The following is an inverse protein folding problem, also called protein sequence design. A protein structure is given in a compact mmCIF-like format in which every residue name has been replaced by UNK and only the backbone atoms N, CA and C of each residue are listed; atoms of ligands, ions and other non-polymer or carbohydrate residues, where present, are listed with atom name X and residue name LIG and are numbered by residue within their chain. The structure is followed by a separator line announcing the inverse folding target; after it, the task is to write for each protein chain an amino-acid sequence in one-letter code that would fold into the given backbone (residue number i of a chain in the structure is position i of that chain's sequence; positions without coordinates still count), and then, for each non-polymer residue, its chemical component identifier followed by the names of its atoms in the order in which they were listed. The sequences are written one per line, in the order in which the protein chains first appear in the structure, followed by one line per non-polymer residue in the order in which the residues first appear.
data_IF_545164245088
#
_entry.id   IF_545164245088
#
_cell.length_a   1.000
_cell.length_b   1.000
_cell.length_c   1.000
_cell.angle_alpha   90.00
_cell.angle_beta   90.00
_cell.angle_gamma   90.00
#
_symmetry.space_group_name_H-M   'P 1'
#
loop_
_entity.id
_entity.type
_entity.pdbx_description
1 polymer ?
2 non-polymer ?
3 non-polymer ?
4 water ?
#
# COMPACT_ATOMS: atom_id res chain seq x y z
N UNK A 1 12.52 -15.35 -24.76
CA UNK A 1 11.16 -14.99 -25.28
C UNK A 1 10.24 -14.45 -24.18
N UNK A 2 9.56 -13.34 -24.54
CA UNK A 2 8.62 -12.70 -23.61
C UNK A 2 7.55 -13.69 -23.20
N UNK A 3 7.11 -14.53 -24.16
CA UNK A 3 5.94 -15.33 -23.92
C UNK A 3 6.22 -16.40 -22.84
N UNK A 4 7.42 -16.99 -22.90
CA UNK A 4 7.75 -18.02 -21.91
C UNK A 4 8.02 -17.40 -20.54
N UNK A 5 8.64 -16.22 -20.53
CA UNK A 5 8.77 -15.48 -19.26
C UNK A 5 7.46 -15.27 -18.59
N UNK A 6 6.50 -14.74 -19.35
CA UNK A 6 5.16 -14.52 -18.80
C UNK A 6 4.55 -15.82 -18.34
N UNK A 7 4.70 -16.89 -19.15
CA UNK A 7 4.02 -18.12 -18.75
C UNK A 7 4.64 -18.70 -17.48
N UNK A 8 5.95 -18.70 -17.38
CA UNK A 8 6.48 -19.13 -16.10
C UNK A 8 6.01 -18.29 -14.92
N UNK A 9 6.02 -16.93 -15.07
CA UNK A 9 5.49 -16.09 -14.01
C UNK A 9 4.12 -16.43 -13.67
N UNK A 10 3.31 -16.68 -14.72
CA UNK A 10 1.92 -17.05 -14.48
C UNK A 10 1.85 -18.34 -13.63
N UNK A 11 2.70 -19.30 -13.95
CA UNK A 11 2.62 -20.60 -13.20
C UNK A 11 3.02 -20.42 -11.77
N UNK A 12 3.92 -19.47 -11.49
CA UNK A 12 4.30 -19.25 -10.07
C UNK A 12 3.30 -18.48 -9.25
N UNK A 13 2.26 -17.89 -9.86
CA UNK A 13 1.33 -17.13 -9.07
C UNK A 13 0.59 -18.01 -8.03
N UNK A 14 0.51 -19.32 -8.34
CA UNK A 14 -0.19 -20.29 -7.45
C UNK A 14 0.58 -20.42 -6.10
N UNK A 15 1.89 -20.39 -6.15
CA UNK A 15 2.66 -20.71 -4.94
C UNK A 15 3.28 -19.48 -4.24
N UNK A 16 3.68 -18.47 -5.00
CA UNK A 16 4.14 -17.18 -4.35
C UNK A 16 3.08 -16.49 -3.51
N UNK A 17 3.54 -15.74 -2.50
CA UNK A 17 2.62 -15.05 -1.64
C UNK A 17 2.80 -13.53 -1.78
N UNK A 18 1.84 -12.81 -1.28
CA UNK A 18 1.96 -11.33 -1.24
C UNK A 18 3.21 -10.91 -0.42
N UNK A 19 3.50 -11.67 0.62
CA UNK A 19 4.72 -11.37 1.41
C UNK A 19 5.97 -11.45 0.60
N UNK A 20 6.07 -12.37 -0.37
CA UNK A 20 7.22 -12.49 -1.23
C UNK A 20 7.47 -11.28 -2.11
N UNK A 21 6.42 -10.52 -2.46
CA UNK A 21 6.61 -9.42 -3.42
C UNK A 21 6.32 -8.05 -2.85
N UNK A 22 5.83 -8.00 -1.63
CA UNK A 22 5.40 -6.74 -1.04
C UNK A 22 6.61 -5.75 -0.93
N UNK A 23 6.26 -4.47 -0.82
CA UNK A 23 7.19 -3.44 -0.33
C UNK A 23 7.07 -3.49 1.20
N UNK A 24 8.15 -3.94 1.86
CA UNK A 24 8.04 -3.98 3.32
C UNK A 24 7.93 -2.59 3.90
N UNK A 25 7.36 -2.49 5.10
CA UNK A 25 7.07 -1.22 5.75
C UNK A 25 8.28 -0.29 5.81
N UNK A 26 9.48 -0.84 6.05
CA UNK A 26 10.66 0.05 6.14
C UNK A 26 11.10 0.64 4.80
N UNK A 27 10.56 0.11 3.71
CA UNK A 27 10.84 0.66 2.38
C UNK A 27 9.63 1.56 1.85
N UNK A 28 8.60 1.78 2.66
CA UNK A 28 7.45 2.55 2.26
C UNK A 28 7.62 4.01 2.52
N UNK A 29 7.25 4.82 1.55
CA UNK A 29 7.11 6.26 1.78
C UNK A 29 5.73 6.53 2.38
N UNK A 30 5.64 7.08 3.63
CA UNK A 30 4.36 7.17 4.35
C UNK A 30 4.25 8.50 4.87
N UNK A 31 3.16 8.85 5.47
CA UNK A 31 3.04 10.22 6.01
C UNK A 31 2.26 10.17 7.33
N UNK A 32 2.59 11.02 8.30
CA UNK A 32 1.92 10.93 9.61
C UNK A 32 0.55 11.60 9.47
N UNK A 33 -0.45 11.07 10.14
CA UNK A 33 -1.83 11.63 10.12
C UNK A 33 -1.91 13.05 10.68
N UNK A 34 -0.85 13.47 11.41
CA UNK A 34 -0.73 14.80 11.99
C UNK A 34 -0.28 15.82 10.98
N UNK A 35 0.10 15.38 9.76
CA UNK A 35 0.73 16.31 8.86
C UNK A 35 -0.19 17.45 8.47
N UNK A 36 0.44 18.57 8.05
CA UNK A 36 -0.19 19.72 7.54
C UNK A 36 0.19 19.82 6.08
N UNK A 37 -0.79 20.09 5.24
CA UNK A 37 -0.53 20.10 3.75
C UNK A 37 -0.12 21.53 3.33
N UNK A 38 0.97 21.98 3.93
CA UNK A 38 1.55 23.24 3.51
C UNK A 38 2.36 23.00 2.26
N UNK A 39 2.98 24.02 1.72
CA UNK A 39 3.71 23.84 0.52
C UNK A 39 4.80 22.77 0.55
N UNK A 40 5.64 22.76 1.59
CA UNK A 40 6.78 21.83 1.60
C UNK A 40 6.31 20.41 1.77
N UNK A 41 5.25 20.24 2.52
CA UNK A 41 4.80 18.85 2.69
C UNK A 41 4.24 18.31 1.30
N UNK A 42 3.38 19.10 0.70
CA UNK A 42 2.80 18.66 -0.62
C UNK A 42 3.93 18.48 -1.63
N UNK A 43 4.92 19.36 -1.55
CA UNK A 43 6.08 19.25 -2.42
C UNK A 43 6.84 17.89 -2.18
N UNK A 44 6.99 17.47 -0.90
CA UNK A 44 7.71 16.17 -0.67
C UNK A 44 6.87 15.00 -1.23
N UNK A 45 5.57 15.12 -1.01
CA UNK A 45 4.68 14.06 -1.49
C UNK A 45 4.73 13.96 -3.02
N UNK A 46 4.68 15.07 -3.74
CA UNK A 46 4.78 15.00 -5.20
C UNK A 46 6.14 14.54 -5.67
N UNK A 47 7.18 14.96 -4.95
CA UNK A 47 8.58 14.54 -5.34
C UNK A 47 8.74 13.03 -5.21
N UNK A 48 7.97 12.39 -4.31
CA UNK A 48 8.19 10.96 -4.03
C UNK A 48 7.83 10.16 -5.24
N UNK A 49 6.94 10.68 -6.09
CA UNK A 49 6.59 9.92 -7.31
C UNK A 49 5.54 8.84 -7.10
N UNK A 50 5.06 8.61 -5.86
CA UNK A 50 4.06 7.56 -5.64
C UNK A 50 2.67 8.09 -5.80
N UNK A 51 1.81 7.25 -6.35
CA UNK A 51 0.41 7.67 -6.59
C UNK A 51 -0.30 7.67 -5.27
N UNK A 52 0.03 6.75 -4.35
CA UNK A 52 -0.75 6.63 -3.12
C UNK A 52 0.28 6.49 -1.92
N UNK A 53 -0.06 7.08 -0.81
CA UNK A 53 0.89 7.19 0.31
C UNK A 53 0.13 6.74 1.58
N UNK A 54 0.54 5.61 2.19
CA UNK A 54 -0.15 5.23 3.46
C UNK A 54 0.01 6.32 4.54
N UNK A 55 -1.01 6.52 5.34
CA UNK A 55 -1.07 7.47 6.43
C UNK A 55 -1.08 6.67 7.74
N UNK A 56 -0.14 7.02 8.66
CA UNK A 56 -0.10 6.24 9.94
C UNK A 56 -0.32 7.17 11.11
N UNK A 57 -0.70 6.58 12.24
CA UNK A 57 -0.91 7.34 13.47
C UNK A 57 -0.11 6.72 14.60
N UNK A 58 0.87 7.46 15.07
CA UNK A 58 1.66 7.02 16.22
C UNK A 58 2.80 6.29 15.62
N UNK A 59 2.61 5.02 15.29
CA UNK A 59 3.67 4.14 14.81
C UNK A 59 3.46 3.90 13.30
N UNK A 60 4.52 3.65 12.56
CA UNK A 60 4.39 3.38 11.07
C UNK A 60 3.51 2.21 10.79
N UNK A 61 3.46 1.21 11.70
CA UNK A 61 2.65 0.01 11.48
C UNK A 61 1.16 0.26 11.74
N UNK A 62 0.81 1.43 12.26
CA UNK A 62 -0.59 1.69 12.52
C UNK A 62 -1.14 2.49 11.32
N UNK A 63 -1.34 1.81 10.19
CA UNK A 63 -1.82 2.51 8.96
C UNK A 63 -3.33 2.70 9.11
N UNK A 64 -3.75 3.93 9.06
CA UNK A 64 -5.17 4.29 9.22
C UNK A 64 -5.85 4.88 7.98
N UNK A 65 -5.08 5.28 6.96
CA UNK A 65 -5.70 5.88 5.76
C UNK A 65 -4.73 5.74 4.59
N UNK A 66 -5.22 6.07 3.38
CA UNK A 66 -4.37 6.20 2.21
C UNK A 66 -4.56 7.58 1.60
N UNK A 67 -3.48 8.29 1.33
CA UNK A 67 -3.58 9.60 0.70
C UNK A 67 -3.19 9.41 -0.76
N UNK A 68 -4.03 9.83 -1.70
CA UNK A 68 -3.61 9.79 -3.11
C UNK A 68 -3.10 11.13 -3.49
N UNK A 69 -2.06 11.16 -4.33
CA UNK A 69 -1.58 12.46 -4.80
C UNK A 69 -2.69 13.33 -5.45
N UNK A 70 -3.63 12.71 -6.15
CA UNK A 70 -4.75 13.41 -6.84
C UNK A 70 -5.59 14.10 -5.75
N UNK A 71 -5.59 13.62 -4.49
CA UNK A 71 -6.30 14.34 -3.41
C UNK A 71 -5.72 15.69 -3.09
N UNK A 72 -4.53 16.02 -3.61
CA UNK A 72 -4.01 17.40 -3.36
C UNK A 72 -4.38 18.36 -4.47
N UNK A 73 -5.16 17.91 -5.45
CA UNK A 73 -5.36 18.77 -6.65
C UNK A 73 -6.03 20.10 -6.29
N UNK A 74 -7.00 20.10 -5.38
CA UNK A 74 -7.67 21.39 -5.06
C UNK A 74 -7.14 22.03 -3.75
N UNK A 75 -6.09 21.44 -3.19
CA UNK A 75 -5.57 21.96 -1.86
C UNK A 75 -4.70 23.16 -2.12
N UNK A 76 -5.06 24.30 -1.51
CA UNK A 76 -4.26 25.51 -1.63
C UNK A 76 -3.25 25.44 -0.45
N UNK A 77 -1.95 25.36 -0.76
CA UNK A 77 -0.96 25.22 0.31
C UNK A 77 -1.00 26.39 1.33
N UNK A 78 -1.42 27.58 0.88
CA UNK A 78 -1.60 28.73 1.75
C UNK A 78 -2.58 28.44 2.89
N UNK A 79 -3.47 27.48 2.72
CA UNK A 79 -4.46 27.24 3.79
C UNK A 79 -3.87 26.45 4.96
N UNK A 80 -2.70 25.82 4.76
CA UNK A 80 -2.18 24.86 5.78
C UNK A 80 -3.23 23.87 6.25
N UNK A 81 -3.96 23.27 5.32
CA UNK A 81 -5.00 22.36 5.66
C UNK A 81 -4.41 21.10 6.30
N UNK A 82 -4.92 20.70 7.48
CA UNK A 82 -4.47 19.46 8.01
C UNK A 82 -4.82 18.29 7.07
N UNK A 83 -3.93 17.31 7.03
CA UNK A 83 -4.14 16.11 6.23
C UNK A 83 -5.43 15.41 6.64
N UNK A 84 -5.71 15.31 7.96
CA UNK A 84 -6.98 14.82 8.44
C UNK A 84 -8.25 15.37 7.73
N UNK A 85 -8.30 16.64 7.42
CA UNK A 85 -9.47 17.22 6.69
C UNK A 85 -9.60 16.47 5.33
N UNK A 86 -8.44 16.20 4.70
CA UNK A 86 -8.43 15.61 3.35
C UNK A 86 -8.74 14.13 3.41
N UNK A 87 -8.26 13.38 4.42
CA UNK A 87 -8.56 11.99 4.49
C UNK A 87 -9.99 11.80 4.97
N UNK A 88 -10.48 12.71 5.79
CA UNK A 88 -11.92 12.58 6.17
C UNK A 88 -12.80 12.85 4.93
N UNK A 89 -12.41 13.79 4.10
CA UNK A 89 -13.25 14.09 2.88
C UNK A 89 -13.28 12.94 1.88
N UNK A 90 -12.12 12.55 1.38
CA UNK A 90 -12.07 11.53 0.36
C UNK A 90 -12.27 10.17 0.92
N UNK A 91 -11.82 9.91 2.18
CA UNK A 91 -12.05 8.59 2.71
C UNK A 91 -11.80 7.39 1.80
N UNK A 92 -10.65 7.34 1.14
CA UNK A 92 -10.27 6.19 0.30
C UNK A 92 -10.32 4.93 1.17
N UNK A 93 -10.95 3.85 0.65
CA UNK A 93 -10.98 2.56 1.28
C UNK A 93 -9.58 2.02 1.53
N UNK A 94 -9.41 1.36 2.65
CA UNK A 94 -8.09 0.81 3.02
C UNK A 94 -8.22 -0.66 3.05
N UNK A 95 -7.59 -1.42 2.17
CA UNK A 95 -7.79 -2.88 2.12
C UNK A 95 -6.61 -3.59 2.76
N UNK A 96 -6.90 -4.66 3.50
CA UNK A 96 -5.90 -5.49 4.14
C UNK A 96 -5.87 -6.87 3.57
N UNK A 97 -4.70 -7.47 3.53
CA UNK A 97 -4.55 -8.86 3.01
C UNK A 97 -3.62 -9.64 3.93
N UNK A 98 -3.86 -10.95 4.12
CA UNK A 98 -2.87 -11.73 4.89
C UNK A 98 -1.61 -12.06 4.11
N UNK A 99 -0.47 -12.10 4.83
CA UNK A 99 0.80 -12.36 4.21
C UNK A 99 0.90 -13.64 3.45
N UNK A 100 0.08 -14.66 3.82
CA UNK A 100 0.18 -15.95 3.15
C UNK A 100 -0.78 -16.04 1.95
N UNK A 101 -1.49 -14.94 1.64
CA UNK A 101 -2.30 -14.88 0.42
C UNK A 101 -1.45 -15.13 -0.80
N UNK A 102 -1.93 -16.01 -1.69
CA UNK A 102 -1.24 -16.38 -2.93
C UNK A 102 -1.46 -15.28 -3.97
N UNK A 103 -0.50 -15.12 -4.85
CA UNK A 103 -0.59 -14.02 -5.82
C UNK A 103 -1.73 -14.25 -6.80
N UNK A 104 -2.10 -15.52 -7.09
CA UNK A 104 -3.25 -15.69 -8.03
C UNK A 104 -4.50 -15.13 -7.46
N UNK A 105 -4.76 -15.41 -6.17
CA UNK A 105 -5.87 -14.81 -5.44
C UNK A 105 -5.77 -13.29 -5.33
N UNK A 106 -4.54 -12.81 -5.05
CA UNK A 106 -4.39 -11.38 -4.98
C UNK A 106 -4.72 -10.77 -6.31
N UNK A 107 -4.24 -11.36 -7.40
CA UNK A 107 -4.46 -10.75 -8.71
C UNK A 107 -5.98 -10.73 -8.98
N UNK A 108 -6.62 -11.86 -8.70
CA UNK A 108 -8.09 -11.91 -8.79
C UNK A 108 -8.75 -10.81 -8.01
N UNK A 109 -8.32 -10.53 -6.78
CA UNK A 109 -8.92 -9.52 -5.97
C UNK A 109 -8.62 -8.09 -6.51
N UNK A 110 -7.39 -7.85 -7.04
CA UNK A 110 -7.15 -6.50 -7.62
C UNK A 110 -7.98 -6.29 -8.87
N UNK A 111 -8.28 -7.37 -9.60
CA UNK A 111 -9.00 -7.22 -10.87
C UNK A 111 -10.50 -6.90 -10.64
N UNK A 112 -11.00 -7.11 -9.44
CA UNK A 112 -12.37 -6.88 -9.16
C UNK A 112 -12.50 -5.75 -8.21
N UNK A 113 -12.89 -4.61 -8.72
CA UNK A 113 -12.97 -3.46 -7.80
C UNK A 113 -11.84 -2.53 -8.17
N UNK A 114 -11.89 -1.34 -7.62
CA UNK A 114 -11.02 -0.29 -8.10
C UNK A 114 -9.65 -0.40 -7.40
N UNK A 115 -9.60 -1.04 -6.20
CA UNK A 115 -8.39 -0.82 -5.32
C UNK A 115 -7.29 -1.67 -5.87
N UNK A 116 -6.12 -1.06 -6.10
CA UNK A 116 -4.93 -1.86 -6.50
C UNK A 116 -3.80 -1.72 -5.46
N UNK A 117 -4.16 -1.49 -4.21
CA UNK A 117 -3.16 -1.49 -3.10
C UNK A 117 -3.79 -2.20 -1.91
N UNK A 118 -3.06 -3.13 -1.30
CA UNK A 118 -3.52 -3.72 0.00
C UNK A 118 -2.40 -3.64 1.03
N UNK A 119 -2.78 -3.50 2.28
CA UNK A 119 -1.81 -3.51 3.38
C UNK A 119 -1.60 -4.97 3.74
N UNK A 120 -0.34 -5.44 3.79
CA UNK A 120 -0.07 -6.85 4.06
C UNK A 120 0.08 -6.98 5.58
N UNK A 121 -0.62 -7.94 6.17
CA UNK A 121 -0.43 -8.15 7.61
C UNK A 121 -0.39 -9.66 7.93
N UNK A 122 0.19 -10.00 9.10
CA UNK A 122 0.10 -11.40 9.54
C UNK A 122 -0.47 -11.49 10.95
N UNK A 123 -0.89 -12.70 11.34
CA UNK A 123 -1.46 -12.90 12.68
C UNK A 123 -0.30 -13.17 13.58
N UNK A 124 -0.06 -12.31 14.56
CA UNK A 124 1.01 -12.54 15.51
C UNK A 124 0.45 -13.30 16.76
N UNK A 125 0.81 -14.59 16.84
CA UNK A 125 0.34 -15.54 17.86
C UNK A 125 1.40 -15.69 18.95
N UNK A 126 2.57 -15.09 18.74
CA UNK A 126 3.69 -15.25 19.67
C UNK A 126 3.59 -14.30 20.89
N UNK A 127 2.36 -14.15 21.41
CA UNK A 127 2.08 -13.46 22.69
C UNK A 127 2.55 -14.25 23.93
N UNK A 128 2.64 -13.61 25.10
CA UNK A 128 2.20 -12.22 25.35
C UNK A 128 0.64 -12.12 25.25
N UNK A 129 -0.06 -13.21 25.58
CA UNK A 129 -1.52 -13.20 25.58
C UNK A 129 -2.11 -13.01 24.19
N UNK A 130 -2.86 -11.93 23.99
CA UNK A 130 -3.80 -11.81 22.84
C UNK A 130 -3.23 -11.78 21.42
N UNK A 131 -3.75 -12.66 20.52
CA UNK A 131 -3.20 -12.60 19.15
C UNK A 131 -3.62 -11.27 18.46
N UNK A 132 -2.68 -10.59 17.77
CA UNK A 132 -2.99 -9.33 17.05
C UNK A 132 -2.47 -9.35 15.58
N UNK A 133 -2.96 -8.40 14.77
CA UNK A 133 -2.56 -8.23 13.36
C UNK A 133 -1.27 -7.39 13.25
N UNK A 134 -0.21 -7.96 12.72
CA UNK A 134 1.05 -7.21 12.67
C UNK A 134 1.21 -6.76 11.16
N UNK A 135 1.25 -5.45 10.92
CA UNK A 135 1.40 -4.88 9.54
C UNK A 135 2.80 -5.05 9.02
N UNK A 136 2.97 -5.65 7.86
CA UNK A 136 4.29 -5.93 7.33
C UNK A 136 4.75 -5.04 6.19
N UNK A 137 3.80 -4.45 5.43
CA UNK A 137 4.22 -3.75 4.21
C UNK A 137 2.96 -3.53 3.33
N UNK A 138 3.19 -3.18 2.06
CA UNK A 138 2.03 -2.97 1.15
C UNK A 138 2.29 -3.78 -0.05
N UNK A 139 1.23 -4.06 -0.83
CA UNK A 139 1.44 -4.82 -2.02
C UNK A 139 0.48 -4.16 -3.02
N UNK A 140 0.92 -3.94 -4.24
CA UNK A 140 0.00 -3.33 -5.24
C UNK A 140 -0.09 -4.24 -6.46
N UNK A 141 -0.94 -3.85 -7.42
CA UNK A 141 -1.08 -4.71 -8.62
C UNK A 141 0.24 -4.79 -9.31
N UNK A 142 0.98 -3.63 -9.36
CA UNK A 142 2.27 -3.62 -10.03
C UNK A 142 3.24 -4.65 -9.47
N UNK A 143 3.27 -4.86 -8.14
CA UNK A 143 4.14 -5.91 -7.56
C UNK A 143 3.80 -7.26 -8.20
N UNK A 144 2.50 -7.52 -8.36
CA UNK A 144 2.14 -8.82 -8.99
C UNK A 144 2.49 -8.92 -10.44
N UNK A 145 2.15 -7.86 -11.21
CA UNK A 145 2.62 -7.76 -12.61
C UNK A 145 4.09 -7.95 -12.80
N UNK A 146 4.90 -7.25 -12.02
CA UNK A 146 6.32 -7.41 -12.13
C UNK A 146 6.70 -8.88 -11.97
N UNK A 147 6.09 -9.57 -11.01
CA UNK A 147 6.40 -11.01 -10.87
C UNK A 147 6.01 -11.80 -12.11
N UNK A 148 4.91 -11.45 -12.77
CA UNK A 148 4.51 -12.12 -14.02
C UNK A 148 5.48 -11.83 -15.15
N UNK A 149 5.90 -10.55 -15.38
CA UNK A 149 6.64 -10.25 -16.64
C UNK A 149 8.17 -10.21 -16.52
N UNK A 150 8.69 -10.28 -15.31
CA UNK A 150 10.14 -10.05 -15.11
C UNK A 150 10.93 -11.19 -15.71
N UNK A 151 12.16 -10.89 -16.11
CA UNK A 151 13.01 -11.89 -16.76
C UNK A 151 13.49 -12.84 -15.70
N UNK A 152 13.46 -14.15 -15.99
CA UNK A 152 13.94 -15.20 -15.06
C UNK A 152 14.33 -16.49 -15.81
X LIG B 1 3.19 3.93 -8.13
X LIG B 1 4.55 3.76 -8.65
X LIG B 1 2.18 4.30 -9.24
X LIG B 1 2.92 4.87 -7.01
X LIG B 1 2.66 1.11 -8.27
X LIG B 1 1.38 0.53 -7.72
X LIG B 1 2.96 1.24 -9.71
X LIG B 1 2.78 2.53 -7.51
X LIG B 1 3.85 0.26 -7.61
X LIG B 1 5.26 0.30 -8.01
X LIG B 1 6.09 -0.17 -6.79
X LIG B 1 6.03 0.86 -5.74
X LIG B 1 5.55 -1.40 -6.09
X LIG B 1 6.74 -2.20 -5.71
X LIG B 1 4.72 -0.86 -4.93
X LIG B 1 4.60 -1.77 -3.79
X LIG B 1 5.57 0.39 -4.54
X LIG B 1 4.87 1.46 -3.87
X LIG B 1 3.61 1.98 -4.13
X LIG B 1 3.30 2.94 -3.30
X LIG B 1 4.43 3.09 -2.46
X LIG B 1 4.74 3.98 -1.33
X LIG B 1 3.88 4.93 -0.84
X LIG B 1 6.00 3.76 -0.72
X LIG B 1 6.90 2.88 -1.22
X LIG B 1 6.65 2.04 -2.25
X LIG B 1 5.42 2.13 -2.84
X LIG C 1 -8.42 -3.58 -12.32
X LIG D 1 -8.12 -6.44 -15.74
X LIG E 1 -7.08 -4.69 -13.78
X LIG F 1 -11.20 -1.82 -12.10
#
# INVERSE_FOLDING_TARGET
KEELNIIQGALELRTKTVEDVMTPLRDCFMITGEAILDFNTMSEIMESGYTRIPVFEGERSNIVDLLFVKDLAFVDPDDCTPLKTITKFYNHPLHFVFNDTKLDAMLEEFKKGKSHLAIVQRVNNEGEGDPFYEVLGIVTLEDVIEEIIKSEILDE
ADP PB O1B O2B O3B PA O1A O2A O3A O5' C5' C4' O4' C3' O3' C2' O2' C1' N9 C8 N7 C5 C6 N6 N1 C2 N3 C4
ACT C
ACT C
ACT C
ACT C
#
